data_IF_546087549858
#
_entry.id   IF_546087549858
#
_cell.length_a   1.000
_cell.length_b   1.000
_cell.length_c   1.000
_cell.angle_alpha   90.00
_cell.angle_beta   90.00
_cell.angle_gamma   90.00
#
_symmetry.space_group_name_H-M   'P 1'
#
loop_
_entity.id
_entity.type
_entity.pdbx_description
1 polymer ?
#
# COMPACT_ATOMS: atom_id res chain seq x y z
N UNK A 1 -23.73 -0.66 0.16
CA UNK A 1 -23.01 -0.63 0.59
C UNK A 1 -21.28 -0.52 -0.27
N UNK A 2 -20.85 0.30 0.78
CA UNK A 2 -19.63 0.07 -0.19
C UNK A 2 -18.58 -0.43 -0.26
N UNK A 3 -17.61 -0.80 -1.18
CA UNK A 3 -16.70 -2.35 -1.23
C UNK A 3 -16.09 -1.68 -0.61
N UNK A 4 -15.23 -2.63 0.11
CA UNK A 4 -14.19 -2.44 1.22
C UNK A 4 -12.91 -2.00 1.13
N UNK A 5 -12.28 -0.68 1.63
CA UNK A 5 -11.15 -0.57 1.13
C UNK A 5 -9.94 -1.11 1.15
N UNK A 6 -9.52 -1.59 -0.01
CA UNK A 6 -7.38 -2.52 0.23
C UNK A 6 -6.99 -2.31 1.06
N UNK A 7 -5.99 -2.71 2.07
CA UNK A 7 -5.43 -2.44 3.05
C UNK A 7 -4.14 -1.78 2.39
N UNK A 8 -3.84 -2.17 1.07
CA UNK A 8 -2.77 -1.88 0.26
C UNK A 8 -2.92 0.12 -0.53
N UNK A 9 -4.22 0.29 -0.65
CA UNK A 9 -4.83 1.36 -0.83
C UNK A 9 -4.15 2.89 0.51
N UNK A 10 -4.35 2.16 1.13
CA UNK A 10 -4.13 2.84 2.50
C UNK A 10 -2.88 3.58 2.49
N UNK A 11 -1.82 2.40 2.07
CA UNK A 11 -0.48 2.56 2.28
C UNK A 11 -0.19 3.45 1.20
N UNK A 12 -0.84 3.36 0.24
CA UNK A 12 -0.49 4.08 -1.89
C UNK A 12 -1.09 5.85 -1.12
N UNK A 13 -2.46 5.82 -0.75
CA UNK A 13 -3.02 6.61 0.07
C UNK A 13 -2.22 7.75 0.81
N UNK A 14 -1.57 7.41 2.02
CA UNK A 14 -0.65 8.06 2.79
C UNK A 14 0.39 8.61 2.17
N UNK A 15 1.16 7.68 1.51
CA UNK A 15 2.08 8.29 0.87
C UNK A 15 1.88 9.38 -0.25
N UNK A 16 1.25 9.29 -1.10
CA UNK A 16 0.70 9.91 -1.94
C UNK A 16 -0.73 9.75 -2.37
N UNK A 17 -1.93 10.72 -2.46
CA UNK A 17 -2.66 10.54 -3.06
C UNK A 17 -3.07 10.14 -4.38
N UNK A 18 -2.35 10.78 -5.50
CA UNK A 18 -1.57 10.70 -6.89
C UNK A 18 -1.32 9.29 -7.17
N UNK A 19 -0.59 8.85 -6.13
CA UNK A 19 -0.19 7.46 -6.47
C UNK A 19 -1.43 6.53 -5.98
N UNK A 20 -2.30 6.59 -5.21
CA UNK A 20 -3.62 5.67 -5.10
C UNK A 20 -4.56 6.36 -5.78
N UNK A 21 -4.84 6.91 -6.63
CA UNK A 21 -5.30 7.33 -7.69
C UNK A 21 -4.62 6.46 -9.05
N UNK A 22 -3.81 6.22 -9.56
CA UNK A 22 -3.13 5.85 -10.42
C UNK A 22 -2.93 3.94 -10.54
N UNK A 23 -2.90 4.02 -9.39
CA UNK A 23 -3.01 2.35 -9.09
C UNK A 23 -4.82 2.08 -8.86
N UNK A 24 -5.43 2.88 -8.22
CA UNK A 24 -6.91 2.30 -8.20
C UNK A 24 -8.03 2.48 -9.17
N UNK A 25 -8.13 3.81 -9.12
CA UNK A 25 -8.88 4.38 -10.38
C UNK A 25 -8.28 3.90 -11.72
N UNK A 26 -6.65 4.16 -12.26
CA UNK A 26 -6.70 4.31 -13.41
C UNK A 26 -6.00 2.99 -13.65
N UNK A 27 -5.77 2.23 -12.88
CA UNK A 27 -5.08 0.95 -13.25
C UNK A 27 -4.36 0.45 -13.48
N UNK A 28 -2.94 1.67 -13.27
CA UNK A 28 -1.75 1.45 -13.91
C UNK A 28 -0.95 0.22 -13.53
N UNK A 29 -1.20 -0.21 -12.63
CA UNK A 29 -0.53 -1.18 -11.96
C UNK A 29 -1.07 -3.28 -12.26
N UNK A 30 -2.29 -2.88 -12.70
CA UNK A 30 -3.16 -4.29 -13.46
C UNK A 30 -2.28 -4.21 -14.82
N UNK A 31 -1.76 -3.28 -15.47
CA UNK A 31 -1.19 -3.32 -16.69
C UNK A 31 0.10 -3.68 -17.00
N UNK A 32 1.03 -3.43 -15.44
CA UNK A 32 2.52 -3.54 -15.46
C UNK A 32 1.95 -5.11 -14.97
N UNK A 33 1.42 -5.93 -13.93
CA UNK A 33 1.50 -6.80 -13.16
C UNK A 33 1.46 -8.15 -13.96
N UNK A 34 0.52 -7.92 -15.76
CA UNK A 34 0.52 -8.87 -16.38
C UNK A 34 2.21 -8.85 -16.90
N UNK A 35 2.97 -8.01 -16.68
CA UNK A 35 4.46 -8.50 -17.28
C UNK A 35 5.51 -8.83 -16.42
N UNK A 36 5.64 -8.18 -15.39
CA UNK A 36 6.63 -8.02 -14.55
C UNK A 36 6.74 -7.66 -12.87
N UNK A 37 7.60 -8.21 -11.73
CA UNK A 37 8.16 -8.32 -10.56
C UNK A 37 7.75 -8.20 -9.40
N UNK A 38 6.33 -7.97 -9.28
CA UNK A 38 5.26 -8.08 -8.20
C UNK A 38 5.98 -9.38 -7.27
N UNK A 39 5.42 -10.59 -7.94
CA UNK A 39 5.52 -11.85 -7.52
C UNK A 39 7.13 -12.26 -6.43
N UNK A 40 8.06 -12.08 -7.18
CA UNK A 40 8.92 -12.67 -6.38
C UNK A 40 9.63 -12.57 -5.31
N UNK A 41 8.84 -11.63 -4.42
CA UNK A 41 9.28 -11.40 -3.21
C UNK A 41 7.94 -12.61 -2.09
N UNK A 42 6.86 -12.18 -3.01
CA UNK A 42 5.57 -13.13 -2.57
C UNK A 42 5.75 -14.64 -2.91
N UNK A 43 6.63 -14.95 -3.91
CA UNK A 43 6.59 -16.36 -3.76
C UNK A 43 7.34 -17.14 -2.64
N UNK A 44 8.11 -16.92 -1.47
CA UNK A 44 8.99 -17.51 -0.75
C UNK A 44 7.85 -17.30 0.43
N UNK A 45 6.75 -15.97 0.20
CA UNK A 45 6.11 -16.27 1.38
C UNK A 45 4.39 -17.17 0.63
N UNK A 46 4.65 -17.00 -0.45
CA UNK A 46 3.28 -18.10 -1.02
C UNK A 46 3.69 -19.69 -1.09
N UNK A 47 5.15 -20.00 -0.41
CA UNK A 47 5.35 -21.74 -0.11
C UNK A 47 4.03 -21.96 1.69
N UNK A 48 2.96 -22.14 0.95
CA UNK A 48 2.07 -22.40 1.78
C UNK A 48 2.20 -23.24 2.73
N UNK A 49 3.01 -22.91 3.91
CA UNK A 49 3.05 -24.01 4.78
C UNK A 49 3.04 -23.13 6.49
N UNK A 50 2.19 -23.75 7.05
CA UNK A 50 2.45 -23.40 8.95
C UNK A 50 3.64 -24.22 9.18
N UNK A 51 4.42 -23.38 9.31
CA UNK A 51 5.93 -23.06 10.33
C UNK A 51 5.73 -23.39 11.53
N UNK A 52 6.11 -23.80 12.24
CA UNK A 52 5.96 -23.73 13.63
C UNK A 52 7.35 -23.94 14.35
N UNK A 53 7.93 -23.00 14.96
CA UNK A 53 9.18 -22.36 15.56
C UNK A 53 8.82 -21.73 17.24
N UNK A 54 9.38 -22.29 18.25
CA UNK A 54 9.28 -21.91 19.51
C UNK A 54 8.05 -22.13 19.83
N UNK A 55 6.98 -22.78 19.57
CA UNK A 55 5.36 -22.82 19.86
C UNK A 55 4.17 -21.15 18.68
N UNK A 56 5.71 -20.54 18.49
CA UNK A 56 4.63 -19.64 17.31
C UNK A 56 4.57 -20.14 15.99
N UNK A 57 3.17 -20.28 15.76
CA UNK A 57 2.92 -20.77 14.46
C UNK A 57 2.57 -19.76 13.33
N UNK A 58 3.74 -19.55 12.19
CA UNK A 58 3.05 -18.65 11.17
C UNK A 58 2.25 -18.81 9.93
N UNK A 59 1.29 -18.04 9.50
CA UNK A 59 0.30 -17.94 8.62
C UNK A 59 0.85 -17.23 7.46
N UNK A 60 0.84 -17.43 6.25
CA UNK A 60 1.38 -16.72 5.05
C UNK A 60 0.57 -16.20 4.22
N UNK A 61 0.27 -15.08 3.83
CA UNK A 61 -0.85 -14.45 2.64
C UNK A 61 -2.09 -14.99 2.86
N UNK A 62 -2.43 -15.06 4.51
CA UNK A 62 -4.14 -14.44 5.00
C UNK A 62 -4.73 -13.17 4.64
N UNK A 63 -5.95 -13.86 4.27
CA UNK A 63 -6.77 -12.90 3.55
C UNK A 63 -7.42 -12.34 4.86
N UNK A 64 -7.63 -10.44 4.87
CA UNK A 64 -7.81 -10.46 5.93
C UNK A 64 -9.29 -9.74 5.61
N UNK A 65 -10.08 -9.97 6.66
CA UNK A 65 -11.60 -8.67 6.71
C UNK A 65 -12.22 -8.02 7.69
N UNK A 66 -12.19 -6.78 7.66
CA UNK A 66 -12.99 -5.94 8.87
C UNK A 66 -13.85 -5.43 8.44
N UNK A 67 -15.53 -6.02 8.70
CA UNK A 67 -16.46 -5.04 8.59
C UNK A 67 -17.01 -4.40 8.57
N UNK A 68 -16.50 -4.15 10.48
CA UNK A 68 -16.66 -2.95 11.28
C UNK A 68 -15.89 -1.47 10.37
N UNK A 69 -14.83 -1.99 9.91
CA UNK A 69 -13.83 -0.76 9.57
C UNK A 69 -14.00 -0.22 8.42
N UNK A 70 -14.59 -1.56 7.15
CA UNK A 70 -14.92 -1.80 5.99
C UNK A 70 -13.41 -1.43 5.10
N UNK A 71 -12.42 -2.60 5.70
CA UNK A 71 -10.88 -2.95 5.38
C UNK A 71 -11.04 -4.48 4.55
N UNK A 72 -10.08 -4.28 3.82
CA UNK A 72 -10.22 -5.90 3.30
C UNK A 72 -8.75 -6.10 2.41
N UNK A 73 -8.12 -7.08 2.53
CA UNK A 73 -6.58 -7.49 1.82
C UNK A 73 -5.95 -8.98 2.31
N UNK A 74 -4.60 -8.43 1.79
CA UNK A 74 -3.62 -9.75 2.24
C UNK A 74 -2.92 -9.35 3.28
N UNK A 75 -2.89 -10.00 4.53
CA UNK A 75 -1.26 -9.85 4.79
C UNK A 75 -0.10 -11.66 5.05
N UNK A 76 1.13 -10.29 4.47
CA UNK A 76 2.05 -11.19 4.26
C UNK A 76 2.43 -12.55 5.02
N UNK A 77 2.70 -12.00 6.31
CA UNK A 77 2.84 -12.87 7.62
C UNK A 77 2.04 -12.57 8.62
N UNK A 78 1.29 -13.30 9.09
CA UNK A 78 0.67 -13.63 10.73
C UNK A 78 1.51 -14.41 11.82
N UNK A 79 1.53 -14.15 12.80
CA UNK A 79 2.54 -15.35 13.39
C UNK A 79 1.72 -15.08 14.39
N UNK A 80 0.78 -16.74 15.04
CA UNK A 80 0.10 -16.92 16.53
C UNK A 80 1.06 -17.45 16.73
N UNK A 81 0.92 -16.53 18.31
CA UNK A 81 1.79 -16.85 19.59
C UNK A 81 0.94 -18.27 20.09
N UNK A 82 2.11 -18.81 21.46
CA UNK A 82 1.54 -19.94 21.82
C UNK A 82 0.21 -19.99 22.65
N UNK A 83 -0.38 -18.68 23.17
CA UNK A 83 -1.95 -17.88 23.27
C UNK A 83 -3.09 -18.16 22.33
N UNK A 84 -2.24 -18.28 21.01
CA UNK A 84 -3.46 -18.04 20.07
C UNK A 84 -3.13 -16.55 19.59
N UNK A 85 -2.87 -15.59 20.38
CA UNK A 85 -2.91 -14.24 20.09
C UNK A 85 -2.72 -14.36 18.49
N UNK A 86 -3.00 -13.22 17.38
CA UNK A 86 -2.02 -13.40 16.43
C UNK A 86 -1.32 -11.40 16.52
N UNK A 87 -0.16 -11.81 15.92
CA UNK A 87 0.35 -10.68 15.39
C UNK A 87 0.88 -10.80 13.84
N UNK A 88 0.81 -9.44 13.00
CA UNK A 88 1.42 -9.12 11.73
C UNK A 88 2.31 -8.65 11.83
N UNK A 89 2.88 -9.35 10.73
CA UNK A 89 4.78 -8.86 10.18
C UNK A 89 4.35 -8.86 8.67
N UNK A 90 4.65 -7.52 8.38
CA UNK A 90 4.91 -6.80 7.12
C UNK A 90 6.43 -7.35 6.90
N UNK A 91 6.34 -7.35 5.41
CA UNK A 91 7.17 -7.74 4.66
C UNK A 91 8.21 -6.86 3.77
N UNK A 92 8.98 -5.64 3.98
CA UNK A 92 9.78 -4.87 2.89
C UNK A 92 11.32 -5.16 1.97
N UNK A 93 10.39 -5.35 0.54
CA UNK A 93 11.52 -5.67 -0.06
C UNK A 93 12.31 -4.22 -0.78
N UNK A 94 11.29 -3.59 -0.71
CA UNK A 94 12.01 -2.14 -1.47
C UNK A 94 12.74 -1.49 -1.01
N UNK A 95 12.67 -0.15 -1.67
CA UNK A 95 13.10 1.16 -0.45
C UNK A 95 12.75 1.56 0.44
N UNK A 96 13.35 2.34 1.63
CA UNK A 96 12.81 3.04 2.29
C UNK A 96 11.47 3.89 2.24
N UNK A 97 10.13 3.57 2.16
CA UNK A 97 9.14 4.68 2.18
C UNK A 97 8.77 5.26 3.84
N UNK A 98 8.40 6.50 3.70
CA UNK A 98 8.32 6.88 4.86
C UNK A 98 6.94 6.10 5.84
N UNK A 99 7.74 6.56 7.01
CA UNK A 99 7.64 5.32 8.06
C UNK A 99 5.85 5.56 8.21
N UNK A 100 5.03 6.47 8.21
CA UNK A 100 3.95 6.61 8.65
C UNK A 100 2.89 5.39 7.59
N UNK A 101 3.36 5.64 6.20
CA UNK A 101 2.87 4.90 5.45
C UNK A 101 2.39 3.23 5.49
N UNK A 102 3.81 2.34 5.70
CA UNK A 102 3.85 1.37 5.88
C UNK A 102 3.16 0.83 7.61
N UNK A 103 3.34 1.87 8.25
CA UNK A 103 2.48 1.95 9.79
C UNK A 103 1.01 1.46 10.05
N UNK A 104 0.76 2.52 9.10
CA UNK A 104 -1.08 2.88 8.60
C UNK A 104 -1.26 1.09 7.69
N UNK A 105 -0.60 0.80 6.96
CA UNK A 105 -0.83 -0.32 6.17
C UNK A 105 -0.50 -1.80 7.22
N UNK A 106 0.49 -1.67 7.98
CA UNK A 106 0.45 -2.65 9.16
C UNK A 106 -0.66 -2.60 10.62
N UNK A 107 -1.18 -1.60 10.62
CA UNK A 107 -2.12 -1.15 11.93
C UNK A 107 -3.22 -1.46 11.39
N UNK A 108 -3.94 -1.35 9.85
CA UNK A 108 -5.01 -2.01 9.04
C UNK A 108 -5.23 -3.22 9.23
N UNK A 109 -4.10 -4.25 9.09
CA UNK A 109 -4.37 -5.48 8.69
C UNK A 109 -4.16 -6.06 10.76
N UNK A 110 -3.70 -4.93 11.22
CA UNK A 110 -4.25 -5.36 12.82
C UNK A 110 -5.32 -5.30 13.45
N UNK A 111 -6.27 -3.88 12.77
CA UNK A 111 -7.82 -3.87 13.07
C UNK A 111 -8.27 -5.25 12.53
N UNK A 112 -7.95 -5.52 11.23
CA UNK A 112 -8.82 -6.51 10.99
C UNK A 112 -8.70 -8.00 11.71
N UNK A 113 -7.58 -8.64 11.99
CA UNK A 113 -7.25 -9.39 13.01
C UNK A 113 -7.73 -9.30 14.39
N UNK A 114 -7.89 -8.12 14.77
CA UNK A 114 -8.71 -7.95 15.99
C UNK A 114 -10.09 -8.20 15.96
N UNK A 115 -10.76 -8.26 14.39
CA UNK A 115 -12.38 -7.94 14.49
C UNK A 115 -12.62 -9.98 14.42
N UNK A 116 -11.21 -10.38 13.37
CA UNK A 116 -11.52 -11.56 12.73
C UNK A 116 -10.92 -12.44 14.11
N UNK A 117 -10.70 -12.49 15.08
CA UNK A 117 -9.60 -13.27 16.42
C UNK A 117 -10.70 -13.25 17.58
N UNK A 118 -11.01 -12.03 17.21
CA UNK A 118 -11.43 -11.31 18.99
C UNK A 118 -10.30 -10.94 20.39
N UNK A 119 -9.46 -10.77 19.58
CA UNK A 119 -7.96 -10.13 20.44
C UNK A 119 -7.73 -9.11 20.11
N UNK A 120 -6.80 -8.39 21.32
CA UNK A 120 -7.07 -7.45 21.18
C UNK A 120 -5.03 -7.34 20.68
N UNK A 121 -4.85 -6.73 20.01
CA UNK A 121 -3.44 -6.09 19.39
C UNK A 121 -3.16 -5.11 19.43
N UNK A 122 -1.78 -4.44 20.24
CA UNK A 122 -0.95 -3.62 20.38
C UNK A 122 -0.14 -3.03 19.85
N UNK A 123 0.49 -4.12 18.93
CA UNK A 123 1.85 -3.77 18.25
C UNK A 123 2.08 -4.84 16.88
N UNK A 124 2.77 -4.89 16.11
CA UNK A 124 2.96 -5.43 15.13
C UNK A 124 4.41 -5.39 14.49
N UNK A 125 5.28 -6.00 13.58
CA UNK A 125 6.39 -5.45 13.17
C UNK A 125 6.75 -5.36 11.44
N UNK A 126 7.08 -4.52 11.26
CA UNK A 126 7.91 -4.58 9.84
C UNK A 126 9.13 -4.78 9.78
N UNK A 127 9.14 -5.67 8.61
CA UNK A 127 10.41 -6.74 8.45
C UNK A 127 11.38 -6.32 7.26
N UNK A 128 12.69 -5.79 6.80
CA UNK A 128 13.53 -4.92 6.33
C UNK A 128 14.27 -6.36 5.71
N UNK A 129 13.90 -6.96 4.40
CA UNK A 129 14.61 -7.95 3.97
C UNK A 129 16.31 -7.76 3.40
N UNK A 130 16.44 -6.65 3.33
CA UNK A 130 17.95 -6.36 2.75
C UNK A 130 18.71 -6.16 3.73
N UNK A 131 17.80 -5.28 5.12
CA UNK A 131 18.88 -5.24 6.34
C UNK A 131 18.96 -6.56 6.77
N UNK A 132 17.81 -7.76 6.90
CA UNK A 132 17.21 -8.33 7.74
C UNK A 132 17.02 -7.94 9.39
N UNK A 133 16.38 -6.84 9.16
CA UNK A 133 16.50 -6.26 10.71
C UNK A 133 14.43 -5.98 10.86
N UNK A 134 13.96 -6.45 11.93
CA UNK A 134 11.98 -5.87 12.47
C UNK A 134 12.60 -4.90 12.80
N UNK A 135 11.67 -3.93 12.66
CA UNK A 135 11.22 -2.95 13.99
C UNK A 135 9.54 -3.25 14.00
N UNK A 136 9.34 -2.74 15.67
CA UNK A 136 8.17 -2.91 16.02
C UNK A 136 7.15 -1.41 16.23
N UNK A 137 6.13 -1.27 15.76
CA UNK A 137 5.25 -0.68 15.54
C UNK A 137 4.06 -0.55 16.52
N UNK A 138 4.28 0.11 17.47
CA UNK A 138 2.61 0.28 18.52
C UNK A 138 1.80 0.45 17.85
N UNK A 139 0.31 -0.36 17.69
CA UNK A 139 -0.79 0.35 17.28
C UNK A 139 -1.38 1.65 18.26
N UNK A 140 -0.83 2.84 18.49
CA UNK A 140 -1.93 3.77 19.44
C UNK A 140 -3.18 4.17 19.15
N UNK A 141 -4.06 4.77 19.47
CA UNK A 141 -5.17 5.36 18.98
C UNK A 141 -4.99 6.23 17.83
N UNK A 142 -3.68 7.44 18.05
CA UNK A 142 -3.17 8.01 16.73
C UNK A 142 -3.09 7.46 15.48
N UNK A 143 -2.26 6.09 15.34
CA UNK A 143 -2.34 5.54 14.23
C UNK A 143 -3.56 4.95 13.72
N UNK A 144 -3.93 4.31 14.67
CA UNK A 144 -5.83 3.81 15.07
C UNK A 144 -6.44 5.01 13.84
N UNK A 145 -6.48 6.62 14.29
CA UNK A 145 -7.05 7.04 13.95
C UNK A 145 -6.53 7.57 12.33
N UNK A 146 -5.65 7.93 12.11
CA UNK A 146 -4.64 7.98 11.22
C UNK A 146 -4.87 7.02 9.85
N UNK A 147 -5.54 5.42 10.13
CA UNK A 147 -5.81 4.24 9.54
C UNK A 147 -7.51 4.94 8.84
N UNK A 148 -8.11 5.41 10.00
CA UNK A 148 -9.74 5.75 9.60
C UNK A 148 -9.53 6.55 8.32
N UNK A 149 -8.64 7.80 8.96
CA UNK A 149 -8.67 9.15 7.96
C UNK A 149 -8.41 8.73 6.59
N UNK A 150 -6.99 7.84 6.46
CA UNK A 150 -6.65 7.41 5.21
C UNK A 150 -7.69 6.58 4.52
N UNK A 151 -8.42 5.53 5.04
CA UNK A 151 -9.70 4.80 4.61
C UNK A 151 -10.85 6.18 3.79
N UNK A 152 -11.28 6.84 4.55
CA UNK A 152 -12.39 7.99 4.20
C UNK A 152 -11.61 8.44 3.36
N UNK A 153 -10.22 9.22 3.25
CA UNK A 153 -9.88 9.96 2.47
C UNK A 153 -9.47 8.76 1.00
N UNK A 154 -9.48 7.85 1.18
CA UNK A 154 -9.07 6.78 -0.20
C UNK A 154 -11.10 6.09 -0.96
N UNK A 155 -11.88 6.41 -0.09
CA UNK A 155 -12.84 5.99 -0.80
C UNK A 155 -13.56 7.95 -1.47
N UNK A 156 -13.20 8.58 -0.90
CA UNK A 156 -13.59 9.98 -1.09
C UNK A 156 -13.02 10.11 -2.42
N UNK A 157 -11.28 9.29 -2.46
CA UNK A 157 -10.53 9.71 -3.78
C UNK A 157 -12.00 8.72 -4.80
N UNK A 158 -11.84 7.30 -4.49
CA UNK A 158 -12.52 6.70 -5.20
C UNK A 158 -14.26 6.67 -6.36
N UNK A 159 -14.52 7.54 -5.30
CA UNK A 159 -15.79 7.60 -5.21
C UNK A 159 -15.81 9.04 -6.14
N UNK A 160 -15.10 10.14 -6.17
CA UNK A 160 -14.63 11.04 -7.10
C UNK A 160 -13.68 11.32 -8.83
N UNK A 161 -12.93 9.53 -8.52
CA UNK A 161 -12.52 9.54 -9.21
C UNK A 161 -11.81 10.40 -10.36
N UNK A 162 -11.31 11.79 -9.48
CA UNK A 162 -10.30 12.59 -10.07
C UNK A 162 -8.91 11.79 -9.47
N UNK A 163 -8.20 12.25 -10.56
CA UNK A 163 -6.53 12.00 -10.52
C UNK A 163 -5.94 13.30 -9.85
N UNK A 164 -6.03 13.28 -8.66
CA UNK A 164 -4.54 14.29 -8.01
C UNK A 164 -3.50 14.75 -9.12
N UNK A 165 -3.45 16.25 -8.94
CA UNK A 165 -2.10 16.52 -9.20
C UNK A 165 -1.10 16.13 -8.51
N UNK A 166 0.36 15.95 -9.46
CA UNK A 166 1.39 15.62 -8.58
C UNK A 166 1.56 16.44 -7.81
N UNK A 167 2.37 15.52 -6.37
CA UNK A 167 2.84 15.83 -4.91
C UNK A 167 4.41 16.49 -5.83
N UNK A 168 5.55 16.51 -6.78
CA UNK A 168 6.15 17.14 -7.14
C UNK A 168 7.47 17.19 -6.46
N UNK A 169 7.48 16.26 -5.07
CA UNK A 169 8.63 16.89 -4.27
C UNK A 169 9.36 15.79 -3.94
N UNK A 170 10.15 15.78 -2.67
CA UNK A 170 11.14 14.65 -3.04
C UNK A 170 10.65 13.10 -2.43
N UNK A 171 9.56 13.33 -2.22
CA UNK A 171 8.62 11.46 -2.42
C UNK A 171 8.56 10.85 -3.37
N UNK A 172 8.61 12.24 -4.34
CA UNK A 172 8.17 11.20 -5.92
C UNK A 172 9.63 10.21 -6.51
N UNK A 173 10.79 10.55 -5.75
CA UNK A 173 12.07 9.87 -6.28
C UNK A 173 12.00 8.45 -5.42
N UNK A 174 11.16 7.97 -4.53
CA UNK A 174 10.87 6.79 -4.08
C UNK A 174 9.57 6.44 -4.46
N UNK A 175 8.73 6.73 -5.28
CA UNK A 175 7.69 6.29 -5.99
C UNK A 175 7.39 5.03 -7.09
N UNK A 176 7.07 4.49 -6.41
CA UNK A 176 6.99 2.97 -7.69
C UNK A 176 6.85 3.28 -9.46
N UNK A 177 5.89 4.24 -9.21
CA UNK A 177 5.26 5.12 -10.41
C UNK A 177 5.65 6.33 -10.58
N UNK A 178 7.16 6.64 -10.75
CA UNK A 178 7.71 7.98 -10.72
C UNK A 178 7.85 8.25 -12.61
N UNK A 179 8.29 6.94 -13.12
CA UNK A 179 8.01 7.23 -14.66
C UNK A 179 6.51 7.49 -15.28
N UNK A 180 5.48 7.03 -15.02
CA UNK A 180 4.56 6.72 -15.30
C UNK A 180 3.27 8.38 -14.65
N UNK A 181 3.64 8.39 -13.36
CA UNK A 181 3.43 9.88 -13.02
C UNK A 181 4.13 10.96 -13.26
N UNK A 182 5.21 10.74 -13.90
CA UNK A 182 5.93 12.20 -14.57
C UNK A 182 5.88 12.93 -13.40
N UNK A 183 6.53 13.88 -12.21
CA UNK A 183 5.79 14.45 -11.33
C UNK A 183 6.14 15.78 -11.79
N UNK A 184 7.07 15.66 -12.43
CA UNK A 184 7.87 17.26 -13.20
C UNK A 184 7.91 17.22 -14.28
N UNK A 185 7.22 16.72 -15.49
CA UNK A 185 6.74 17.14 -16.75
C UNK A 185 5.80 18.40 -16.53
N UNK A 186 6.21 19.34 -17.53
CA UNK A 186 5.58 20.45 -17.86
C UNK A 186 4.20 19.76 -18.55
N UNK A 187 2.93 20.06 -17.72
CA UNK A 187 1.38 20.13 -18.34
C UNK A 187 1.04 20.63 -19.11
N UNK A 188 1.11 22.18 -19.02
CA UNK A 188 0.87 23.12 -19.61
C UNK A 188 1.55 23.04 -21.00
N UNK A 189 1.17 22.99 -21.75
CA UNK A 189 1.20 23.20 -23.63
C UNK A 189 0.88 24.81 -23.64
N UNK A 190 2.03 25.47 -24.09
CA UNK A 190 1.81 26.80 -24.33
C UNK A 190 0.12 26.68 -25.55
N UNK A 191 -0.34 27.57 -25.45
CA UNK A 191 -1.01 28.07 -26.29
C UNK A 191 -1.22 27.90 -27.90
N UNK A 192 -1.45 27.27 -28.44
CA UNK A 192 -1.44 26.31 -29.93
C UNK A 192 0.13 25.71 -30.08
N UNK A 193 0.33 25.13 -29.02
CA UNK A 193 1.33 23.78 -29.09
C UNK A 193 0.55 23.09 -29.23
N UNK A 194 0.47 22.27 -30.39
CA UNK A 194 0.31 20.95 -30.99
C UNK A 194 0.93 19.52 -31.16
N UNK A 195 1.34 18.89 -29.92
CA UNK A 195 2.64 17.89 -29.87
C UNK A 195 2.33 16.73 -31.04
N UNK A 196 1.26 16.85 -31.75
CA UNK A 196 1.07 15.79 -33.12
C UNK A 196 0.95 16.58 -34.56
N UNK A 197 1.42 17.97 -34.19
CA UNK A 197 1.53 18.91 -35.69
C UNK A 197 3.17 18.09 -36.59
N UNK A 198 2.47 18.03 -37.44
CA UNK A 198 3.63 17.31 -38.20
C UNK A 198 4.13 18.43 -39.04
N UNK A 199 3.83 19.82 -38.82
CA UNK A 199 4.42 20.65 -40.04
C UNK A 199 5.39 21.25 -39.37
N UNK A 200 6.50 20.70 -40.23
CA UNK A 200 8.15 21.68 -40.43
C UNK A 200 7.50 22.84 -40.54
N UNK A 201 7.63 24.19 -39.20
CA UNK A 201 7.48 25.36 -40.03
C UNK A 201 8.82 25.18 -41.38
N UNK A 202 7.83 25.64 -41.96
CA UNK A 202 8.75 26.10 -43.39
C UNK A 202 9.63 27.37 -43.18
N UNK A 203 10.78 27.67 -43.42
CA UNK A 203 11.95 28.83 -43.37
C UNK A 203 10.69 29.99 -44.15
N UNK A 204 11.55 31.19 -43.70
CA UNK A 204 11.35 32.36 -44.54
C UNK A 204 12.54 33.48 -44.01
#
# INVERSE_FOLDING_TARGET
>A
MDDPVSLSALQHFVFCPRQCALIHVEGVWADNSQTARGHQTHERAHGGGTEVRDGVRTLRALPLVSRQHGLAGVADVVELLPDGSPRPVEYKSGKAKPRLADEVQLCAQALCLEEMFGADIPEGFIYHVASRGRREVAFTLELRGAVLDARDGVRALLRGGVLPAPAADDRCRLCSLYDECEPFAPRDFPAGYDPFSTRMDGGS
#
